data_IF_371932968625
#
_entry.id   IF_371932968625
#
_cell.length_a   1.000
_cell.length_b   1.000
_cell.length_c   1.000
_cell.angle_alpha   90.00
_cell.angle_beta   90.00
_cell.angle_gamma   90.00
#
_symmetry.space_group_name_H-M   'P 1'
#
loop_
_entity.id
_entity.type
_entity.pdbx_description
1 polymer ?
#
# COMPACT_ATOMS: atom_id res chain seq x y z
N UNK A 1 -19.31 2.75 -7.84
CA UNK A 1 -18.33 1.86 -6.49
C UNK A 1 -19.05 2.32 -5.31
N UNK A 2 -19.53 1.64 -5.07
CA UNK A 2 -21.05 1.22 -3.98
C UNK A 2 -19.96 0.83 -2.50
N UNK A 3 -19.50 0.03 -2.78
CA UNK A 3 -18.57 -0.22 -1.71
C UNK A 3 -17.55 0.55 -1.24
N UNK A 4 -17.69 0.14 0.26
CA UNK A 4 -16.23 0.96 1.40
C UNK A 4 -15.00 -0.11 0.84
N UNK A 5 -13.79 1.10 0.65
CA UNK A 5 -12.38 0.69 0.12
C UNK A 5 -12.02 0.16 1.14
N UNK A 6 -11.17 -1.52 0.97
CA UNK A 6 -10.50 -2.23 2.39
C UNK A 6 -9.15 -1.89 2.18
N UNK A 7 -8.29 -0.76 3.13
CA UNK A 7 -6.98 -0.83 3.04
C UNK A 7 -6.06 -0.61 4.02
N UNK A 8 -5.33 -1.55 3.43
CA UNK A 8 -3.68 -1.81 4.55
C UNK A 8 -2.87 -0.45 4.81
N UNK A 9 -2.81 0.00 5.75
CA UNK A 9 -1.16 0.86 5.87
C UNK A 9 -0.71 0.21 6.42
N UNK A 10 1.02 -0.22 6.01
CA UNK A 10 1.86 -0.08 6.24
C UNK A 10 3.48 0.40 6.92
N UNK A 11 4.02 0.64 7.49
CA UNK A 11 4.88 1.47 8.00
C UNK A 11 5.57 1.05 9.98
N UNK A 12 6.23 1.00 10.12
CA UNK A 12 6.96 0.88 11.19
C UNK A 12 6.65 1.49 12.12
N UNK A 13 7.02 3.15 11.87
CA UNK A 13 6.72 4.26 12.66
C UNK A 13 5.77 4.45 13.22
N UNK A 14 4.34 4.25 14.15
CA UNK A 14 3.38 4.83 14.28
C UNK A 14 2.70 6.23 13.75
N UNK A 15 3.72 7.26 13.91
CA UNK A 15 2.85 8.28 13.64
C UNK A 15 3.03 8.67 12.10
N UNK A 16 3.78 7.58 11.44
CA UNK A 16 3.08 7.64 9.88
C UNK A 16 2.16 6.60 9.48
N UNK A 17 1.35 6.08 10.24
CA UNK A 17 0.46 5.36 10.25
C UNK A 17 -0.62 6.35 10.34
N UNK A 18 -0.78 7.05 11.09
CA UNK A 18 -1.69 8.29 11.80
C UNK A 18 -1.76 9.13 10.93
N UNK A 19 -0.83 9.84 10.13
CA UNK A 19 -0.69 10.53 9.05
C UNK A 19 -1.41 10.16 7.75
N UNK A 20 -1.24 8.55 7.34
CA UNK A 20 -1.72 8.25 6.19
C UNK A 20 -2.86 7.67 6.29
N UNK A 21 -3.43 7.23 8.00
CA UNK A 21 -4.96 6.74 8.06
C UNK A 21 -5.88 8.34 8.27
N UNK A 22 -5.49 9.51 8.84
CA UNK A 22 -5.97 10.68 8.79
C UNK A 22 -6.09 10.69 7.23
N UNK A 23 -5.22 10.59 6.00
CA UNK A 23 -5.51 11.26 4.63
C UNK A 23 -6.12 10.58 3.57
N UNK A 24 -6.71 9.29 3.94
CA UNK A 24 -7.50 8.22 3.58
C UNK A 24 -8.76 8.50 4.50
N UNK A 25 -9.03 8.74 5.52
CA UNK A 25 -10.60 9.15 6.27
C UNK A 25 -11.82 9.27 5.50
N UNK A 26 -12.40 8.35 5.56
CA UNK A 26 -13.63 8.50 5.54
C UNK A 26 -13.94 7.62 4.26
N UNK A 27 -12.59 7.34 3.37
CA UNK A 27 -13.03 6.79 2.47
C UNK A 27 -13.46 4.93 2.80
N UNK A 28 -12.99 4.24 3.67
CA UNK A 28 -13.45 3.26 3.88
C UNK A 28 -12.52 2.48 5.00
N UNK A 29 -12.88 1.37 5.61
CA UNK A 29 -12.43 0.47 6.39
C UNK A 29 -10.65 0.35 5.99
N UNK A 30 -9.58 0.96 7.17
CA UNK A 30 -8.27 0.95 7.23
C UNK A 30 -7.70 0.10 8.88
N UNK A 31 -7.18 -1.15 7.88
CA UNK A 31 -6.48 -2.12 8.92
C UNK A 31 -4.63 -1.31 9.11
N UNK A 32 -3.96 -1.91 9.93
CA UNK A 32 -2.01 -1.17 9.77
C UNK A 32 -1.65 -2.68 10.19
N UNK A 33 -0.49 -2.53 9.53
CA UNK A 33 0.71 -3.46 10.27
C UNK A 33 2.18 -2.45 10.49
N UNK A 34 2.52 -3.04 11.26
CA UNK A 34 3.66 -2.79 11.60
C UNK A 34 5.23 -3.03 11.12
N UNK A 35 4.78 -4.49 10.20
CA UNK A 35 5.98 -5.10 9.54
C UNK A 35 5.32 -5.66 8.47
N UNK A 36 6.44 -6.30 7.18
CA UNK A 36 5.94 -6.67 6.53
C UNK A 36 5.29 -8.21 6.92
N UNK A 37 5.51 -9.29 7.79
CA UNK A 37 4.94 -9.90 7.92
C UNK A 37 3.91 -9.67 8.48
N UNK A 38 3.50 -9.54 9.36
CA UNK A 38 1.75 -8.54 9.44
C UNK A 38 0.90 -8.56 8.19
N UNK A 39 2.01 -7.67 7.85
CA UNK A 39 1.46 -7.45 6.49
C UNK A 39 0.55 -8.20 5.94
N UNK A 40 1.56 -9.26 5.11
CA UNK A 40 1.56 -10.78 4.96
C UNK A 40 0.38 -11.35 4.99
N UNK A 41 0.14 -11.79 6.30
CA UNK A 41 -0.27 -12.12 6.91
C UNK A 41 -1.88 -11.61 6.73
N UNK A 42 -2.17 -10.38 7.32
CA UNK A 42 -3.68 -9.19 7.24
C UNK A 42 -4.18 -9.81 5.71
N UNK A 43 -3.41 -9.34 4.72
CA UNK A 43 -3.46 -9.65 3.29
C UNK A 43 -4.34 -11.02 2.99
N UNK A 44 -3.43 -12.02 3.95
CA UNK A 44 -3.69 -13.19 2.81
C UNK A 44 -5.21 -13.85 3.55
N UNK A 45 -5.26 -13.16 5.23
CA UNK A 45 -6.91 -13.25 6.02
C UNK A 45 -7.52 -12.85 5.36
N UNK A 46 -7.77 -11.36 5.15
CA UNK A 46 -8.96 -10.95 4.25
C UNK A 46 -7.86 -9.87 2.76
N UNK A 47 -8.23 -10.04 1.89
CA UNK A 47 -7.29 -9.07 0.77
C UNK A 47 -7.97 -7.64 0.98
N UNK A 48 -6.90 -6.57 0.85
CA UNK A 48 -7.49 -5.34 0.74
C UNK A 48 -7.62 -5.30 -0.48
N UNK A 49 -8.31 -3.85 -0.88
CA UNK A 49 -8.31 -3.08 -2.39
C UNK A 49 -6.78 -2.64 -2.33
N UNK A 50 -6.41 -1.54 -1.78
CA UNK A 50 -4.85 -1.16 -1.57
C UNK A 50 -4.42 -0.97 -0.19
N UNK A 51 -3.07 -1.33 -0.44
CA UNK A 51 -1.89 -1.40 0.37
C UNK A 51 -1.25 -0.24 0.08
N UNK A 52 -0.88 0.64 0.89
CA UNK A 52 -0.02 1.60 1.48
C UNK A 52 1.00 1.40 2.00
N UNK A 53 2.03 1.10 1.46
CA UNK A 53 3.85 0.49 2.16
C UNK A 53 4.87 1.37 1.77
N UNK A 54 4.99 1.41 3.23
CA UNK A 54 6.28 2.19 3.41
C UNK A 54 7.48 0.75 3.17
N UNK A 55 8.76 1.54 2.76
CA UNK A 55 9.36 1.08 1.35
C UNK A 55 11.01 0.46 2.56
N UNK A 56 11.06 1.72 3.63
CA UNK A 56 12.25 1.83 4.40
C UNK A 56 11.58 0.96 5.66
N UNK A 57 11.93 -0.30 6.09
CA UNK A 57 11.35 -0.44 7.48
C UNK A 57 12.65 -1.87 7.71
N UNK A 58 13.02 -1.87 9.35
CA UNK A 58 13.96 -1.97 9.74
C UNK A 58 14.53 -4.02 9.49
N UNK A 59 13.51 -4.42 9.45
CA UNK A 59 12.88 -6.13 9.08
C UNK A 59 12.72 -6.28 7.48
N UNK A 60 12.10 -5.71 7.10
CA UNK A 60 11.99 -6.00 5.64
C UNK A 60 11.21 -5.14 4.59
N UNK A 61 12.22 -4.89 3.32
CA UNK A 61 11.86 -3.88 2.22
C UNK A 61 10.78 -3.69 2.23
N UNK A 62 10.04 -2.91 1.81
CA UNK A 62 8.85 -3.15 1.18
C UNK A 62 8.96 -3.49 -0.59
N UNK A 63 9.91 -3.78 -0.92
CA UNK A 63 9.89 -4.01 -1.96
C UNK A 63 10.27 -5.83 -2.03
N UNK A 64 10.43 -6.37 -0.80
CA UNK A 64 10.53 -7.87 -0.61
C UNK A 64 8.44 -8.41 -0.61
N UNK A 65 7.99 -7.59 0.32
CA UNK A 65 6.76 -7.52 0.81
C UNK A 65 5.97 -7.05 -0.46
N UNK A 66 6.12 -6.51 -1.34
CA UNK A 66 5.28 -6.24 -2.82
C UNK A 66 5.89 -7.80 -3.21
N UNK A 67 6.45 -7.96 -3.37
CA UNK A 67 6.75 -9.43 -4.11
C UNK A 67 6.19 -10.41 -3.53
N UNK A 68 6.33 -10.68 -2.66
CA UNK A 68 5.99 -11.93 -1.71
C UNK A 68 3.82 -11.56 -2.03
N UNK A 69 3.73 -10.56 -1.89
CA UNK A 69 2.22 -10.26 -2.37
C UNK A 69 1.74 -10.70 -3.78
N UNK A 70 2.62 -10.40 -4.47
CA UNK A 70 2.60 -10.56 -6.30
C UNK A 70 2.62 -12.16 -6.54
N UNK A 71 3.64 -12.95 -5.70
CA UNK A 71 3.64 -14.28 -5.39
C UNK A 71 2.43 -15.12 -5.16
N UNK A 72 1.16 -14.97 -4.35
CA UNK A 72 0.41 -15.04 -3.44
C UNK A 72 -0.76 -14.79 -4.42
N UNK A 73 -1.57 -15.93 -5.03
CA UNK A 73 -3.01 -16.15 -5.58
C UNK A 73 -4.13 -14.92 -5.09
N UNK A 74 -3.87 -15.32 -3.73
CA UNK A 74 -4.66 -14.67 -2.86
C UNK A 74 -4.79 -13.07 -3.15
N UNK A 75 -3.33 -12.79 -2.93
CA UNK A 75 -3.21 -11.46 -2.97
C UNK A 75 -2.43 -10.31 -4.24
N UNK A 76 -2.52 -11.62 -5.78
CA UNK A 76 -1.54 -10.87 -6.56
C UNK A 76 -2.48 -9.76 -7.37
N UNK A 77 -3.99 -9.95 -6.55
CA UNK A 77 -4.46 -8.50 -7.40
C UNK A 77 -4.68 -7.50 -6.37
N UNK A 78 -4.24 -7.70 -5.33
CA UNK A 78 -4.27 -6.12 -4.42
C UNK A 78 -3.66 -4.71 -5.05
N UNK A 79 -3.86 -3.86 -4.81
CA UNK A 79 -2.81 -2.78 -5.43
C UNK A 79 -1.96 -2.38 -4.21
N UNK A 80 -1.02 -1.69 -4.35
CA UNK A 80 0.60 -1.51 -4.06
C UNK A 80 0.73 -0.41 -4.27
N UNK A 81 0.40 0.52 -3.40
CA UNK A 81 1.02 1.90 -3.22
C UNK A 81 2.50 2.21 -2.39
N UNK A 82 3.56 2.23 -3.26
CA UNK A 82 4.97 2.62 -2.04
C UNK A 82 4.74 4.24 -1.64
N UNK A 83 5.39 4.26 -0.19
CA UNK A 83 5.21 5.39 0.21
C UNK A 83 6.57 5.42 1.09
N UNK A 84 8.10 6.28 0.46
CA UNK A 84 8.95 6.09 0.49
C UNK A 84 9.54 7.53 0.84
N UNK A 85 10.05 7.62 2.55
CA UNK A 85 11.05 9.09 2.19
C UNK A 85 12.65 9.11 1.78
N UNK A 86 12.57 8.18 0.86
CA UNK A 86 13.61 7.66 -0.49
C UNK A 86 13.51 7.55 -1.57
N UNK A 87 13.39 8.62 -2.22
CA UNK A 87 12.89 8.70 -3.84
C UNK A 87 13.67 8.97 -4.88
N UNK A 88 14.62 8.34 -4.84
CA UNK A 88 16.16 8.65 -6.41
C UNK A 88 15.49 7.68 -7.14
N UNK A 89 15.56 8.21 -8.03
CA UNK A 89 15.22 7.03 -9.54
C UNK A 89 15.44 6.42 -9.63
N UNK A 90 16.31 5.57 -9.00
CA UNK A 90 16.71 3.51 -8.87
C UNK A 90 15.91 3.16 -7.72
N UNK A 91 15.31 3.96 -6.84
CA UNK A 91 14.28 3.39 -5.99
C UNK A 91 13.07 3.24 -6.86
N UNK A 92 12.73 3.73 -7.10
CA UNK A 92 11.44 3.88 -8.23
C UNK A 92 11.54 3.02 -9.64
N UNK A 93 12.70 2.68 -9.92
CA UNK A 93 12.82 1.91 -11.14
C UNK A 93 12.74 0.38 -10.35
N UNK A 94 13.28 0.27 -9.08
CA UNK A 94 13.00 -0.80 -8.26
C UNK A 94 11.90 -1.24 -7.85
N UNK A 95 10.93 -0.03 -7.73
CA UNK A 95 9.55 -0.65 -7.26
C UNK A 95 8.90 -0.72 -8.36
N UNK A 96 8.92 -0.37 -9.60
CA UNK A 96 8.20 -0.84 -10.60
C UNK A 96 8.54 -1.84 -10.93
N UNK A 97 10.25 -2.46 -11.38
CA UNK A 97 10.53 -3.50 -11.53
C UNK A 97 9.71 -4.90 -10.03
N UNK A 98 9.51 -4.24 -8.77
CA UNK A 98 8.87 -5.13 -8.05
C UNK A 98 7.43 -5.66 -7.88
N UNK A 99 6.52 -4.78 -9.12
CA UNK A 99 5.43 -5.24 -9.40
C UNK A 99 4.15 -3.89 -8.56
N UNK A 100 5.00 -3.27 -7.94
CA UNK A 100 3.96 -2.15 -7.26
C UNK A 100 3.23 -1.17 -8.73
N UNK A 101 1.98 -1.06 -8.11
CA UNK A 101 1.02 0.05 -9.14
C UNK A 101 1.38 1.32 -9.06
N UNK A 102 1.99 1.80 -7.62
CA UNK A 102 2.67 3.24 -7.53
C UNK A 102 3.37 3.06 -7.06
N UNK A 103 3.96 5.06 -6.76
CA UNK A 103 5.27 5.41 -5.79
C UNK A 103 4.70 6.98 -5.30
N UNK A 104 5.05 7.07 -4.59
CA UNK A 104 4.35 8.21 -3.62
C UNK A 104 5.96 8.61 -2.41
N UNK A 105 6.65 9.62 -2.79
CA UNK A 105 7.65 10.65 -2.11
C UNK A 105 7.38 10.97 -0.82
N UNK A 106 7.69 11.02 0.46
CA UNK A 106 7.47 11.67 1.80
C UNK A 106 8.18 12.49 1.75
N UNK A 107 7.97 13.67 2.07
CA UNK A 107 6.75 14.22 2.54
C UNK A 107 5.33 14.38 1.24
N UNK A 108 4.56 13.56 1.61
CA UNK A 108 3.25 13.35 0.72
C UNK A 108 1.82 14.49 1.19
N UNK A 109 1.38 15.13 0.27
CA UNK A 109 0.04 15.81 0.84
C UNK A 109 -0.55 14.98 1.03
N UNK A 110 -1.81 15.04 2.00
CA UNK A 110 -2.86 13.91 2.25
C UNK A 110 -3.90 14.03 0.58
N UNK A 111 -4.05 14.69 0.14
CA UNK A 111 -4.87 14.91 -0.74
C UNK A 111 -4.43 14.20 -1.81
N UNK A 112 -3.16 14.50 -2.16
CA UNK A 112 -2.63 13.96 -2.92
C UNK A 112 -2.61 11.74 -3.17
N UNK A 113 -2.11 11.74 -1.70
CA UNK A 113 -2.53 10.08 -1.02
C UNK A 113 -3.83 9.59 -1.47
N UNK A 114 -4.76 10.55 -0.80
CA UNK A 114 -6.11 9.99 -1.35
C UNK A 114 -6.86 10.25 -2.80
N UNK A 115 -6.29 10.80 -3.47
CA UNK A 115 -6.51 11.24 -5.23
C UNK A 115 -5.77 9.74 -5.23
N UNK A 116 -4.70 9.12 -5.10
CA UNK A 116 -3.96 8.02 -6.02
C UNK A 116 -4.92 6.64 -5.32
N UNK A 117 -5.01 6.53 -3.88
CA UNK A 117 -5.86 5.62 -3.50
C UNK A 117 -7.36 5.06 -4.14
N UNK A 118 -8.18 6.41 -3.97
CA UNK A 118 -9.12 6.26 -5.03
C UNK A 118 -8.89 5.59 -6.29
N UNK A 119 -8.01 6.42 -7.46
CA UNK A 119 -7.43 5.99 -8.14
C UNK A 119 -7.26 4.13 -8.49
N UNK A 120 -6.56 3.59 -7.75
CA UNK A 120 -6.25 2.14 -7.09
C UNK A 120 -7.10 1.52 -6.78
N UNK A 121 -8.11 2.11 -5.99
CA UNK A 121 -9.34 1.15 -5.58
C UNK A 121 -10.37 1.01 -6.60
N UNK A 122 -10.28 2.03 -7.66
CA UNK A 122 -11.33 1.75 -8.98
C UNK A 122 -10.78 0.62 -9.51
N UNK A 123 -9.27 1.09 -10.21
CA UNK A 123 -8.56 -0.05 -10.98
C UNK A 123 -8.48 -1.45 -10.16
N UNK A 124 -8.59 -1.94 -8.85
CA UNK A 124 -8.75 -2.99 -8.30
C UNK A 124 -10.28 -3.52 -8.48
N UNK A 125 -11.22 -2.80 -8.51
CA UNK A 125 -12.49 -3.13 -8.51
C UNK A 125 -12.65 -3.94 -10.17
N UNK A 126 -11.99 -3.27 -11.12
CA UNK A 126 -12.26 -3.31 -12.79
C UNK A 126 -11.33 -5.09 -12.44
N UNK A 127 -10.09 -5.16 -12.04
CA UNK A 127 -9.81 -6.35 -12.05
C UNK A 127 -10.03 -7.35 -11.53
N UNK A 128 -11.49 -7.56 -10.82
CA UNK A 128 -12.34 -8.54 -10.16
C UNK A 128 -13.72 -8.56 -11.21
N UNK A 129 -14.07 -7.77 -12.05
CA UNK A 129 -14.71 -8.54 -13.28
C UNK A 129 -13.72 -9.30 -14.26
#
# INVERSE_FOLDING_TARGET
MTDPIQMLIVDDEPANIQILHAAVGGLGPVRFARSGEQALKLARDAPPDVVLLDVVMPEQDGFQVTRALRSDPLTAKVMVMLVSATCGDADVDRGLECGADDFLAKPAPPALVRQRVRLLAELAWRRRE
#
